data_IF_660054049014
#
_entry.id   IF_660054049014
#
_cell.length_a   1.000
_cell.length_b   1.000
_cell.length_c   1.000
_cell.angle_alpha   90.00
_cell.angle_beta   90.00
_cell.angle_gamma   90.00
#
_symmetry.space_group_name_H-M   'P 1'
#
loop_
_entity.id
_entity.type
_entity.pdbx_description
1 polymer ?
#
# COMPACT_ATOMS: atom_id res chain seq x y z
N UNK A 1 33.49 -8.18 9.10
CA UNK A 1 32.38 -7.28 8.59
C UNK A 1 31.44 -8.81 8.08
N UNK A 2 30.99 -8.92 9.24
CA UNK A 2 29.85 -9.32 9.16
C UNK A 2 28.29 -9.00 8.96
N UNK A 3 28.16 -9.26 7.59
CA UNK A 3 26.42 -8.89 7.31
C UNK A 3 25.40 -9.26 7.89
N UNK A 4 24.53 -8.43 8.84
CA UNK A 4 23.52 -8.76 9.53
C UNK A 4 22.37 -8.77 8.19
N UNK A 5 22.13 -10.04 8.19
CA UNK A 5 20.63 -10.90 6.96
C UNK A 5 19.96 -10.78 7.87
N UNK A 6 18.98 -9.93 7.92
CA UNK A 6 17.34 -9.53 8.55
C UNK A 6 17.06 -10.84 9.33
N UNK A 7 16.61 -10.98 10.53
CA UNK A 7 16.03 -12.07 11.13
C UNK A 7 14.62 -12.55 10.31
N UNK A 8 14.15 -13.10 9.86
CA UNK A 8 12.87 -13.70 9.54
C UNK A 8 12.14 -14.46 10.74
N UNK A 9 11.99 -13.50 11.70
CA UNK A 9 11.52 -13.70 12.61
C UNK A 9 9.26 -13.52 12.92
N UNK A 10 8.94 -12.97 11.73
CA UNK A 10 7.44 -13.54 11.69
C UNK A 10 6.87 -14.40 11.23
N UNK A 11 5.74 -15.24 11.94
CA UNK A 11 5.62 -16.65 11.35
C UNK A 11 4.14 -15.91 10.72
N UNK A 12 3.75 -17.09 9.72
CA UNK A 12 2.01 -17.06 9.29
C UNK A 12 1.90 -18.86 9.55
N UNK A 13 1.04 -19.18 10.06
CA UNK A 13 0.43 -20.69 10.46
C UNK A 13 -0.89 -20.55 9.32
N UNK A 14 -0.84 -21.90 8.38
CA UNK A 14 -1.65 -21.95 7.51
C UNK A 14 -2.45 -23.04 7.36
N UNK A 15 -3.67 -23.26 7.93
CA UNK A 15 -4.69 -24.88 7.79
C UNK A 15 -4.73 -24.94 5.95
N UNK A 16 -4.88 -26.31 5.70
CA UNK A 16 -4.65 -26.26 4.57
C UNK A 16 -5.54 -27.90 4.40
N UNK A 17 -6.28 -27.76 3.52
CA UNK A 17 -6.98 -29.35 2.50
C UNK A 17 -5.20 -29.97 2.20
N UNK A 18 -5.58 -30.94 2.25
CA UNK A 18 -4.66 -32.30 1.16
C UNK A 18 -4.56 -31.94 0.01
N UNK A 19 -5.85 -31.48 -0.28
CA UNK A 19 -6.16 -31.42 -2.00
C UNK A 19 -5.30 -29.92 -2.29
N UNK A 20 -5.35 -28.90 -1.76
CA UNK A 20 -4.50 -27.94 -1.76
C UNK A 20 -3.29 -27.27 -1.77
N UNK A 21 -2.93 -28.25 -0.81
CA UNK A 21 -1.56 -28.34 -0.32
C UNK A 21 -0.70 -29.22 -1.90
N UNK A 22 -1.64 -30.11 -1.99
CA UNK A 22 -0.73 -31.10 -2.95
C UNK A 22 -0.47 -30.14 -4.71
N UNK A 23 -1.98 -29.14 -4.85
CA UNK A 23 -1.68 -28.43 -5.86
C UNK A 23 -0.52 -27.09 -5.48
N UNK A 24 -0.30 -26.89 -4.15
CA UNK A 24 0.61 -25.48 -4.17
C UNK A 24 1.99 -26.27 -4.60
N UNK A 25 2.12 -27.87 -3.75
CA UNK A 25 3.35 -28.53 -3.79
C UNK A 25 3.92 -28.78 -5.41
N UNK A 26 3.13 -28.72 -6.26
CA UNK A 26 2.87 -29.24 -7.90
C UNK A 26 3.60 -27.96 -7.98
N UNK A 27 2.84 -26.66 -8.14
CA UNK A 27 3.48 -25.54 -8.11
C UNK A 27 4.50 -25.26 -8.16
N UNK A 28 4.97 -25.30 -7.05
CA UNK A 28 6.51 -24.87 -6.00
C UNK A 28 7.05 -25.48 -7.15
N UNK A 29 6.98 -27.34 -7.21
CA UNK A 29 8.14 -27.87 -7.90
C UNK A 29 8.47 -27.31 -9.26
N UNK A 30 7.27 -26.88 -9.96
CA UNK A 30 7.45 -26.83 -11.30
C UNK A 30 8.46 -24.98 -11.32
N UNK A 31 8.10 -24.45 -10.01
CA UNK A 31 9.24 -23.27 -9.84
C UNK A 31 10.13 -23.65 -9.87
N UNK A 32 10.74 -24.37 -9.19
CA UNK A 32 12.04 -24.72 -8.49
C UNK A 32 12.37 -24.08 -7.21
N UNK A 33 11.10 -24.13 -6.40
CA UNK A 33 11.56 -23.01 -5.16
C UNK A 33 10.45 -24.26 -4.23
N UNK A 34 10.59 -23.80 -2.97
CA UNK A 34 10.16 -24.35 -1.94
C UNK A 34 8.85 -24.19 -1.71
N UNK A 35 7.92 -25.18 -0.95
CA UNK A 35 6.55 -24.69 -0.60
C UNK A 35 5.92 -23.19 -0.18
N UNK A 36 6.81 -23.40 0.55
CA UNK A 36 6.74 -22.05 1.88
C UNK A 36 7.21 -20.57 0.95
N UNK A 37 8.41 -20.95 -0.12
CA UNK A 37 9.11 -19.63 -0.91
C UNK A 37 7.63 -19.28 -1.99
N UNK A 38 6.84 -20.53 -2.60
CA UNK A 38 5.98 -20.35 -3.55
C UNK A 38 5.17 -19.32 -2.91
N UNK A 39 4.51 -19.96 -1.75
CA UNK A 39 3.24 -19.32 -1.29
C UNK A 39 2.84 -17.76 -0.55
N UNK A 40 4.77 -17.62 -0.43
CA UNK A 40 4.46 -15.95 0.25
C UNK A 40 5.08 -15.24 -0.82
N UNK A 41 5.93 -15.57 -1.76
CA UNK A 41 6.10 -15.13 -3.49
C UNK A 41 4.95 -14.74 -4.10
N UNK A 42 4.00 -15.84 -4.25
CA UNK A 42 2.37 -15.36 -4.80
C UNK A 42 1.81 -14.65 -4.12
N UNK A 43 1.25 -14.73 -2.58
CA UNK A 43 0.88 -14.20 -1.77
C UNK A 43 1.04 -12.58 -1.94
N UNK A 44 2.80 -12.18 -1.66
CA UNK A 44 3.23 -11.09 -1.63
C UNK A 44 2.31 -9.96 -2.74
N UNK A 45 2.85 -11.00 -4.03
CA UNK A 45 1.99 -10.43 -5.14
C UNK A 45 0.99 -10.17 -5.24
N UNK A 46 0.32 -10.83 -5.40
CA UNK A 46 -1.71 -10.22 -4.90
C UNK A 46 -1.89 -9.38 -3.90
N UNK A 47 -1.00 -9.29 -2.86
CA UNK A 47 -1.25 -8.32 -1.48
C UNK A 47 -0.89 -6.73 -2.40
N UNK A 48 -0.02 -6.88 -3.03
CA UNK A 48 0.80 -5.68 -3.57
C UNK A 48 -0.21 -4.93 -4.85
N UNK A 49 -1.37 -6.01 -5.51
CA UNK A 49 -1.93 -5.39 -6.48
C UNK A 49 -3.19 -5.40 -5.79
N UNK A 50 -3.61 -5.85 -4.73
CA UNK A 50 -4.44 -5.50 -4.30
C UNK A 50 -4.55 -3.89 -3.49
N UNK A 51 -3.25 -3.79 -3.34
CA UNK A 51 -2.98 -2.26 -2.39
C UNK A 51 -2.84 -1.68 -3.27
N UNK A 52 -2.48 -1.77 -4.82
CA UNK A 52 -1.87 -1.03 -5.69
C UNK A 52 -3.36 -0.23 -6.09
N UNK A 53 -4.59 -1.18 -6.41
CA UNK A 53 -5.78 -1.45 -6.41
C UNK A 53 -6.51 -0.18 -5.89
N UNK A 54 -6.57 -0.57 -4.24
CA UNK A 54 -6.60 0.47 -3.51
C UNK A 54 -6.12 1.88 -3.12
N UNK A 55 -4.69 2.17 -3.46
CA UNK A 55 -4.51 3.45 -3.88
C UNK A 55 -4.28 4.03 -4.52
N UNK A 56 -4.68 3.73 -6.13
CA UNK A 56 -5.23 4.13 -7.06
C UNK A 56 -6.46 4.58 -7.00
N UNK A 57 -6.52 6.07 -7.19
CA UNK A 57 -7.47 7.05 -7.22
C UNK A 57 -7.49 6.84 -9.27
N UNK A 58 -8.77 5.71 -9.37
CA UNK A 58 -8.91 5.82 -11.62
C UNK A 58 -9.43 7.03 -11.63
N UNK A 59 -9.01 8.03 -12.00
CA UNK A 59 -9.01 9.74 -12.57
C UNK A 59 -9.58 8.99 -13.67
N UNK A 60 -11.10 9.67 -14.45
CA UNK A 60 -11.05 9.60 -15.96
C UNK A 60 -9.93 10.45 -16.59
N UNK A 61 -9.95 10.46 -17.88
CA UNK A 61 -9.17 11.23 -18.33
C UNK A 61 -9.36 12.62 -18.26
N UNK A 62 -10.77 12.83 -18.15
CA UNK A 62 -11.39 14.53 -17.81
C UNK A 62 -10.66 15.22 -17.07
N UNK A 63 -10.95 13.89 -15.70
CA UNK A 63 -10.55 14.24 -14.24
C UNK A 63 -8.75 13.88 -14.00
N UNK A 64 -7.93 13.61 -14.52
CA UNK A 64 -6.35 13.35 -14.76
C UNK A 64 -5.81 14.78 -15.31
N UNK A 65 -6.90 14.88 -16.77
CA UNK A 65 -6.46 16.38 -17.36
C UNK A 65 -6.44 17.83 -16.60
N UNK A 66 -8.01 17.88 -15.95
CA UNK A 66 -8.17 18.95 -14.62
C UNK A 66 -7.36 18.38 -13.26
N UNK A 67 -6.61 17.49 -12.89
CA UNK A 67 -5.48 17.44 -11.71
C UNK A 67 -4.27 18.06 -12.23
N UNK A 68 -3.78 17.38 -13.45
CA UNK A 68 -2.72 18.17 -14.34
C UNK A 68 -2.56 19.83 -14.32
N UNK A 69 -3.98 20.67 -14.59
CA UNK A 69 -3.80 21.97 -15.39
C UNK A 69 -3.97 22.56 -14.07
N UNK A 70 -4.81 21.84 -12.79
CA UNK A 70 -4.64 22.47 -11.37
C UNK A 70 -2.91 22.06 -10.66
N UNK A 71 -2.39 21.34 -11.14
CA UNK A 71 -0.63 21.50 -10.59
C UNK A 71 0.30 22.01 -11.55
N UNK A 72 -0.25 22.57 -12.74
CA UNK A 72 0.57 23.27 -12.98
C UNK A 72 0.39 24.84 -13.00
N UNK A 73 -1.23 25.21 -12.86
CA UNK A 73 -1.89 26.24 -12.23
C UNK A 73 -2.61 26.58 -11.29
N UNK A 74 -2.42 26.24 -10.14
CA UNK A 74 -3.23 25.99 -8.81
C UNK A 74 -3.95 27.55 -8.70
N UNK A 75 -5.09 27.09 -8.69
CA UNK A 75 -6.23 28.08 -8.38
C UNK A 75 -6.22 28.60 -6.39
N UNK A 76 -6.26 29.93 -6.39
CA UNK A 76 -6.59 30.73 -5.22
C UNK A 76 -7.30 29.80 -4.06
N UNK A 77 -6.87 29.48 -2.94
CA UNK A 77 -7.23 29.25 -2.09
C UNK A 77 -8.60 30.12 -2.16
N UNK A 78 -10.11 29.34 -1.88
CA UNK A 78 -11.09 30.21 -1.76
C UNK A 78 -11.46 30.25 -0.27
N UNK A 79 -12.54 31.00 0.07
CA UNK A 79 -12.38 31.85 1.16
C UNK A 79 -12.63 30.28 2.53
N UNK A 80 -13.83 29.65 2.24
CA UNK A 80 -13.66 28.40 2.84
C UNK A 80 -12.51 27.75 3.29
N UNK A 81 -11.73 27.02 1.93
CA UNK A 81 -10.50 26.66 2.94
C UNK A 81 -9.43 27.81 3.89
N UNK A 82 -9.50 28.88 2.84
CA UNK A 82 -8.55 30.04 4.33
C UNK A 82 -9.24 29.95 5.68
N UNK A 83 -10.54 29.89 5.41
CA UNK A 83 -11.44 30.22 6.95
C UNK A 83 -11.07 28.55 7.77
N UNK A 84 -10.75 27.47 6.93
CA UNK A 84 -10.65 26.07 7.90
C UNK A 84 -9.15 25.96 7.84
N UNK A 85 -8.34 26.58 7.13
CA UNK A 85 -6.50 26.81 7.80
C UNK A 85 -6.52 27.88 9.01
N UNK A 86 -7.34 28.25 8.79
CA UNK A 86 -6.99 29.21 10.35
C UNK A 86 -7.69 28.96 11.23
N UNK A 87 -8.81 28.09 11.21
CA UNK A 87 -9.50 27.28 12.44
C UNK A 87 -8.35 25.91 12.81
N UNK A 88 -7.78 25.61 12.13
CA UNK A 88 -6.65 24.73 12.46
C UNK A 88 -5.77 24.86 13.00
N UNK A 89 -4.95 26.09 12.67
CA UNK A 89 -3.72 26.80 13.00
C UNK A 89 -3.76 27.26 14.38
N UNK A 90 -5.08 27.84 14.85
CA UNK A 90 -5.59 28.01 16.27
C UNK A 90 -5.70 26.91 17.01
N UNK A 91 -6.37 25.31 16.40
CA UNK A 91 -5.84 24.27 17.01
C UNK A 91 -4.58 23.91 17.56
N UNK A 92 -3.84 23.82 16.63
CA UNK A 92 -2.36 23.60 16.71
C UNK A 92 -1.80 24.38 17.97
N UNK A 93 -1.60 25.90 17.81
CA UNK A 93 -1.01 26.66 19.15
C UNK A 93 -1.76 26.61 19.83
N UNK A 94 -2.82 25.90 20.01
CA UNK A 94 -3.63 25.50 21.83
C UNK A 94 -3.35 24.52 22.16
N UNK A 95 -2.09 23.65 21.31
CA UNK A 95 -2.28 22.39 22.04
C UNK A 95 -0.44 22.41 22.53
N UNK A 96 0.35 23.75 22.26
CA UNK A 96 1.63 23.27 22.28
C UNK A 96 2.24 24.70 23.28
N UNK A 97 1.21 25.12 24.16
CA UNK A 97 0.86 26.37 24.91
C UNK A 97 0.46 25.97 26.28
N UNK A 98 1.62 24.15 27.05
CA UNK A 98 1.55 24.43 28.16
C UNK A 98 2.78 24.41 29.06
#
# INVERSE_FOLDING_TARGET
>A
DTQDKPVKDRRIDLRLEAKQKAVLEAAAAVTGQSLMSFVVSNSLKVAQDVLREYRATELSLADSERFMRLLETPDEPNAALLNAALRHRKKIEYSHGV
#
